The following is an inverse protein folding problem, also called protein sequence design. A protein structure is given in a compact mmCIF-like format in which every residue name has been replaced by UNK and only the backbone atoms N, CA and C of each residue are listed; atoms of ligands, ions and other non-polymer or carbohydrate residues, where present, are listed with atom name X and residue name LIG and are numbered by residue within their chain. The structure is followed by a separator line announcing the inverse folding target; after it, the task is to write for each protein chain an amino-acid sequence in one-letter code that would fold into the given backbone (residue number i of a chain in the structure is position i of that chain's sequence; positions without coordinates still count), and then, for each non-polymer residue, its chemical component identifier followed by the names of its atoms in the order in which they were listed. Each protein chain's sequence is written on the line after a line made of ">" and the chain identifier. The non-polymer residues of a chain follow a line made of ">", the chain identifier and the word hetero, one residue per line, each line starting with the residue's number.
data_IF_757866128470
#
_entry.id   IF_757866128470
#
_cell.length_a   1.000
_cell.length_b   1.000
_cell.length_c   1.000
_cell.angle_alpha   90.00
_cell.angle_beta   90.00
_cell.angle_gamma   90.00
#
_symmetry.space_group_name_H-M   'P 1'
#
loop_
_entity.id
_entity.type
_entity.pdbx_description
1 polymer ?
#
# COMPACT_ATOMS: atom_id res chain seq x y z
N UNK A 1 -11.83 -2.32 16.41
CA UNK A 1 -11.20 -3.64 16.48
C UNK A 1 -9.98 -3.69 17.66
N UNK A 2 -9.27 -3.91 17.26
CA UNK A 2 -8.54 -4.51 18.70
C UNK A 2 -7.08 -4.31 18.16
N UNK A 3 -6.17 -3.57 18.19
CA UNK A 3 -4.63 -3.96 17.48
C UNK A 3 -4.11 -4.84 17.83
N UNK A 4 -4.27 -5.64 19.03
CA UNK A 4 -3.88 -7.55 19.20
C UNK A 4 -4.11 -8.15 17.99
N UNK A 5 -5.35 -8.13 17.18
CA UNK A 5 -5.91 -8.80 16.23
C UNK A 5 -4.98 -8.96 15.52
N UNK A 6 -5.03 -7.54 14.37
CA UNK A 6 -3.90 -7.47 13.31
C UNK A 6 -2.18 -7.89 14.26
N UNK A 7 -1.64 -7.51 14.74
CA UNK A 7 -0.39 -8.21 15.55
C UNK A 7 -0.32 -9.44 15.51
N UNK A 8 -1.19 -10.49 16.10
CA UNK A 8 -1.53 -11.62 15.80
C UNK A 8 -1.72 -12.89 13.92
N UNK A 9 -2.27 -11.46 13.33
CA UNK A 9 -2.30 -11.82 12.29
C UNK A 9 -0.66 -11.66 10.91
N UNK A 10 -0.07 -10.49 11.94
CA UNK A 10 1.38 -10.18 11.09
C UNK A 10 2.34 -11.44 11.84
N UNK A 11 2.40 -11.99 13.15
CA UNK A 11 3.24 -12.74 13.73
C UNK A 11 2.89 -14.30 13.08
N UNK A 12 1.67 -14.82 12.46
CA UNK A 12 0.88 -15.55 12.08
C UNK A 12 1.83 -15.58 11.07
N UNK A 13 1.93 -14.37 9.80
CA UNK A 13 2.60 -14.27 8.45
C UNK A 13 3.88 -14.41 8.26
N UNK A 14 4.64 -13.53 9.13
CA UNK A 14 6.03 -13.82 9.55
C UNK A 14 6.82 -14.99 9.51
N UNK A 15 5.81 -16.43 9.85
CA UNK A 15 6.49 -17.40 10.20
C UNK A 15 6.44 -18.31 8.58
N UNK A 16 5.85 -17.57 7.40
CA UNK A 16 5.81 -17.64 6.47
C UNK A 16 6.95 -17.01 5.44
N UNK A 17 7.71 -16.52 6.43
CA UNK A 17 9.03 -16.11 5.52
C UNK A 17 8.69 -15.26 4.20
N UNK A 18 9.37 -15.59 3.08
CA UNK A 18 9.21 -14.80 1.92
C UNK A 18 7.26 -14.30 1.54
N UNK A 19 6.91 -15.67 1.35
CA UNK A 19 5.09 -15.28 1.03
C UNK A 19 4.30 -14.69 2.30
N UNK A 20 5.09 -14.94 3.51
CA UNK A 20 4.42 -13.81 4.50
C UNK A 20 4.77 -12.80 4.15
N UNK A 21 6.05 -11.70 4.26
CA UNK A 21 6.37 -10.72 3.48
C UNK A 21 5.55 -9.58 2.56
N UNK A 22 5.73 -11.12 1.86
CA UNK A 22 4.59 -10.50 0.50
C UNK A 22 2.73 -9.72 0.58
N UNK A 23 2.41 -11.50 1.60
CA UNK A 23 1.35 -11.16 2.23
C UNK A 23 0.61 -9.91 3.23
N UNK A 24 1.87 -9.73 3.78
CA UNK A 24 1.98 -8.82 4.51
C UNK A 24 1.68 -7.27 3.89
N UNK A 25 2.80 -7.57 3.10
CA UNK A 25 2.52 -5.90 2.12
C UNK A 25 1.63 -5.69 1.52
N UNK A 26 0.89 -7.10 0.67
CA UNK A 26 -0.53 -6.41 0.24
C UNK A 26 -1.48 -6.28 1.03
N UNK A 27 -1.62 -7.04 2.46
CA UNK A 27 -3.08 -6.47 3.34
C UNK A 27 -2.28 -5.10 4.04
N UNK A 28 -1.36 -4.82 4.01
CA UNK A 28 -1.15 -3.67 4.93
C UNK A 28 -1.04 -2.76 4.10
N UNK A 29 -1.21 -2.45 2.74
CA UNK A 29 -1.43 -1.32 1.36
C UNK A 29 -2.53 -1.44 1.08
N UNK A 30 -3.25 -2.64 1.28
CA UNK A 30 -4.62 -2.66 0.66
C UNK A 30 -5.75 -1.29 1.39
N UNK A 31 -5.63 -1.01 2.25
CA UNK A 31 -6.68 0.49 3.73
C UNK A 31 -5.90 1.39 3.46
N UNK A 32 -6.08 2.26 2.41
CA UNK A 32 -5.82 4.08 2.15
C UNK A 32 -6.01 4.72 3.42
N UNK A 33 -6.71 4.10 4.12
CA UNK A 33 -6.83 5.30 5.22
C UNK A 33 -6.37 4.69 6.87
N UNK A 34 -5.80 3.32 6.58
CA UNK A 34 -5.59 2.82 7.86
C UNK A 34 -3.77 3.06 8.30
N UNK A 35 -3.68 3.72 9.33
CA UNK A 35 -1.94 3.52 9.46
C UNK A 35 -1.51 2.37 10.42
N UNK A 36 -1.63 1.37 9.44
CA UNK A 36 -1.23 0.25 10.09
C UNK A 36 0.68 0.00 9.67
N UNK A 37 1.36 -0.05 10.66
CA UNK A 37 3.27 0.24 9.89
C UNK A 37 3.74 -1.18 9.54
N UNK A 38 3.00 -2.13 8.38
CA UNK A 38 3.17 -2.70 7.43
C UNK A 38 4.46 -3.19 7.66
N UNK A 39 5.58 -2.12 7.70
CA UNK A 39 6.96 -2.05 6.72
C UNK A 39 7.81 -2.57 8.28
N UNK A 40 7.26 -2.42 9.32
CA UNK A 40 7.95 -2.39 10.43
C UNK A 40 8.29 -4.33 10.66
N UNK A 41 7.33 -5.21 10.42
CA UNK A 41 7.74 -6.53 10.23
C UNK A 41 8.27 -6.96 9.17
N UNK A 42 8.15 -6.32 7.91
CA UNK A 42 9.11 -6.80 6.72
C UNK A 42 10.17 -6.19 7.15
N UNK A 43 10.68 -5.11 7.85
CA UNK A 43 11.81 -4.40 7.85
C UNK A 43 13.04 -5.68 9.32
N UNK A 44 11.91 -6.29 9.80
CA UNK A 44 12.51 -7.20 10.96
C UNK A 44 13.24 -8.35 10.54
N UNK A 45 12.10 -9.09 8.97
CA UNK A 45 12.71 -10.25 8.31
C UNK A 45 13.78 -9.94 7.61
N UNK A 46 14.08 -8.50 7.68
CA UNK A 46 15.55 -8.08 6.52
C UNK A 46 16.52 -9.11 7.62
N UNK A 47 16.55 -9.35 8.88
CA UNK A 47 17.40 -9.89 9.87
C UNK A 47 18.00 -11.05 9.67
N UNK A 48 16.86 -12.13 8.71
CA UNK A 48 16.98 -13.39 8.20
C UNK A 48 16.66 -13.81 7.35
N UNK A 49 16.08 -12.91 6.39
CA UNK A 49 15.53 -12.92 4.90
C UNK A 49 16.90 -12.32 3.99
N UNK A 50 17.13 -12.67 3.09
CA UNK A 50 17.61 -11.98 1.91
C UNK A 50 17.06 -10.47 1.59
N UNK A 51 17.45 -9.62 2.14
CA UNK A 51 17.02 -8.08 2.06
C UNK A 51 16.22 -7.85 0.34
N UNK A 52 17.15 -8.08 -0.92
CA UNK A 52 16.79 -8.10 -1.63
C UNK A 52 15.66 -8.53 -2.25
N UNK A 53 15.49 -10.04 -1.95
CA UNK A 53 14.60 -10.66 -2.71
C UNK A 53 13.40 -10.26 -1.87
N UNK A 54 13.55 -9.89 -0.33
CA UNK A 54 12.34 -9.79 0.64
C UNK A 54 12.08 -8.04 0.03
N UNK A 55 12.55 -7.02 -0.15
CA UNK A 55 12.39 -6.00 -0.87
C UNK A 55 11.24 -6.10 -2.07
N UNK A 56 11.95 -7.16 -3.19
CA UNK A 56 11.21 -7.32 -4.20
C UNK A 56 9.83 -7.79 -3.98
N UNK A 57 9.64 -8.84 -3.26
CA UNK A 57 8.57 -9.26 -2.80
C UNK A 57 7.59 -8.20 -2.22
N UNK A 58 8.08 -7.55 -0.84
CA UNK A 58 7.05 -6.95 -0.68
C UNK A 58 6.87 -5.21 -1.04
N UNK A 59 7.66 -5.04 -2.24
CA UNK A 59 7.71 -3.97 -3.80
C UNK A 59 6.32 -4.41 -4.35
N UNK A 60 6.44 -5.39 -4.59
CA UNK A 60 5.13 -6.30 -5.51
C UNK A 60 4.16 -6.13 -4.72
N UNK A 61 3.74 -6.82 -4.06
CA UNK A 61 2.93 -6.74 -2.42
C UNK A 61 2.52 -5.49 -2.92
N UNK A 62 3.19 -4.80 -2.22
CA UNK A 62 2.78 -3.04 -2.30
C UNK A 62 2.15 -2.74 -3.17
N UNK A 63 2.88 -2.26 -3.97
CA UNK A 63 2.01 -2.47 -5.26
C UNK A 63 0.80 -2.87 -5.64
N UNK A 64 0.50 -4.31 -5.80
CA UNK A 64 -0.87 -4.78 -5.29
C UNK A 64 -2.08 -4.25 -4.87
N UNK A 65 -1.50 -3.99 -3.49
CA UNK A 65 -2.85 -3.38 -2.59
C UNK A 65 -2.88 -1.94 -2.71
N UNK A 66 -1.95 -0.98 -2.96
CA UNK A 66 -2.08 0.68 -3.46
C UNK A 66 -2.98 0.18 -4.93
N UNK A 67 -3.02 -0.58 -6.21
CA UNK A 67 -3.53 -0.83 -7.42
C UNK A 67 -5.12 -0.95 -6.51
N UNK A 68 -5.38 -1.96 -6.28
CA UNK A 68 -6.36 -2.67 -5.57
C UNK A 68 -7.67 -1.19 -4.60
N UNK A 69 -6.81 -0.50 -3.85
CA UNK A 69 -7.17 0.85 -3.30
C UNK A 69 -7.31 1.88 -3.89
N UNK A 70 -6.28 2.43 -4.83
CA UNK A 70 -6.76 2.99 -6.48
C UNK A 70 -7.76 2.67 -6.89
N UNK A 71 -8.14 1.34 -7.42
CA UNK A 71 -9.45 0.90 -7.74
C UNK A 71 -10.35 1.27 -7.05
N UNK A 72 -10.49 0.54 -5.93
CA UNK A 72 -11.88 0.83 -5.13
C UNK A 72 -11.86 2.29 -5.12
N UNK A 73 -10.52 3.17 -4.56
CA UNK A 73 -11.06 5.13 -4.75
C UNK A 73 -11.95 5.26 -6.00
N UNK A 74 -11.15 4.96 -7.09
CA UNK A 74 -11.64 5.28 -8.56
C UNK A 74 -13.46 4.60 -8.97
N UNK A 75 -13.87 3.56 -8.25
CA UNK A 75 -15.11 3.09 -8.37
C UNK A 75 -15.62 3.65 -7.41
N UNK A 76 -15.47 4.32 -6.41
CA UNK A 76 -16.12 5.17 -5.55
C UNK A 76 -16.54 6.26 -6.05
N UNK A 77 -15.95 6.36 -6.61
CA UNK A 77 -16.15 7.98 -6.94
C UNK A 77 -17.69 7.68 -7.85
N UNK A 78 -17.82 7.24 -8.14
CA UNK A 78 -19.32 6.99 -9.01
C UNK A 78 -20.29 6.97 -8.14
N UNK A 79 -19.98 6.89 -6.69
CA UNK A 79 -21.19 6.96 -5.79
C UNK A 79 -21.27 8.53 -5.27
N UNK A 80 -20.37 9.14 -5.32
CA UNK A 80 -20.00 10.43 -5.33
C UNK A 80 -21.22 11.74 -5.24
N UNK A 81 -21.69 12.27 -4.65
CA UNK A 81 -22.54 13.41 -5.40
C UNK A 81 -21.94 14.39 -6.73
N UNK A 82 -22.39 14.79 -7.54
CA UNK A 82 -22.09 15.52 -8.38
C UNK A 82 -21.26 16.82 -8.28
N UNK A 83 -20.98 17.63 -7.22
CA UNK A 83 -20.19 18.61 -6.67
C UNK A 83 -18.74 18.24 -6.07
N UNK A 84 -18.52 17.06 -5.61
CA UNK A 84 -17.82 16.53 -5.08
C UNK A 84 -17.01 15.59 -6.90
N UNK A 85 -17.29 15.24 -6.85
CA UNK A 85 -17.36 14.10 -8.39
C UNK A 85 -16.71 15.23 -8.99
N UNK A 86 -16.90 16.66 -9.81
CA UNK A 86 -16.92 17.65 -10.47
C UNK A 86 -15.17 18.46 -9.75
N UNK A 87 -15.04 18.55 -8.35
CA UNK A 87 -13.96 19.17 -7.57
C UNK A 87 -12.79 17.81 -8.18
N UNK A 88 -12.92 16.35 -7.83
CA UNK A 88 -12.17 15.65 -8.20
C UNK A 88 -11.62 15.29 -9.83
N UNK A 89 -12.14 15.47 -10.79
CA UNK A 89 -12.20 15.82 -11.90
C UNK A 89 -11.14 17.21 -12.39
N UNK A 90 -11.43 18.06 -11.48
CA UNK A 90 -10.61 19.24 -11.71
C UNK A 90 -9.17 18.94 -11.33
N UNK A 91 -9.04 18.08 -10.11
CA UNK A 91 -8.05 17.60 -9.67
C UNK A 91 -6.92 16.78 -10.40
N UNK A 92 -8.03 15.54 -10.84
CA UNK A 92 -7.11 14.62 -11.59
C UNK A 92 -7.12 15.07 -12.86
N UNK A 93 -7.44 16.03 -13.93
CA UNK A 93 -6.97 16.98 -14.88
C UNK A 93 -5.88 18.04 -14.71
N UNK A 94 -5.34 18.37 -13.18
CA UNK A 94 -4.44 18.71 -13.03
C UNK A 94 -2.98 18.27 -12.79
N UNK A 95 -3.36 17.02 -12.09
CA UNK A 95 -2.44 15.74 -12.04
C UNK A 95 -1.59 15.57 -13.59
N UNK A 96 -2.69 15.77 -14.29
CA UNK A 96 -2.28 15.35 -15.78
C UNK A 96 -1.64 14.14 -16.66
N UNK A 97 -0.77 14.09 -17.50
CA UNK A 97 -0.26 12.53 -18.61
C UNK A 97 1.05 12.05 -17.41
N UNK A 98 1.31 13.23 -16.77
CA UNK A 98 2.77 13.05 -15.61
C UNK A 98 2.28 12.58 -14.63
N UNK A 99 0.83 12.50 -13.98
CA UNK A 99 0.50 11.89 -12.72
C UNK A 99 1.20 10.01 -12.06
N UNK A 100 1.97 9.41 -13.21
CA UNK A 100 2.26 8.20 -12.94
C UNK A 100 3.90 8.26 -12.60
N UNK A 101 4.56 9.00 -13.45
CA UNK A 101 5.63 9.56 -13.31
C UNK A 101 6.15 10.31 -11.99
N UNK A 102 5.20 11.31 -11.84
CA UNK A 102 5.40 11.94 -10.59
C UNK A 102 5.72 10.87 -9.11
N UNK A 103 4.16 10.11 -9.55
CA UNK A 103 3.68 9.28 -8.27
C UNK A 103 5.61 8.42 -8.31
N UNK A 104 5.73 7.67 -9.32
CA UNK A 104 6.92 7.00 -8.94
C UNK A 104 8.25 7.42 -9.03
N UNK A 105 8.70 8.84 -9.27
CA UNK A 105 9.89 9.40 -8.62
C UNK A 105 9.47 10.06 -7.11
N UNK A 106 8.05 10.63 -6.64
CA UNK A 106 7.97 10.31 -5.18
C UNK A 106 8.25 9.29 -4.30
N UNK A 107 7.81 8.11 -4.67
CA UNK A 107 7.98 6.73 -4.37
C UNK A 107 9.49 6.43 -3.84
N UNK A 108 10.23 6.88 -4.58
CA UNK A 108 11.62 6.45 -4.53
C UNK A 108 11.95 7.62 -3.51
N UNK A 109 11.72 8.82 -3.23
CA UNK A 109 12.27 9.55 -1.87
C UNK A 109 12.27 8.70 -0.53
N UNK A 110 12.21 9.11 0.37
CA UNK A 110 12.17 8.11 1.93
C UNK A 110 10.55 8.87 2.36
N UNK A 111 9.84 9.32 1.55
CA UNK A 111 8.55 9.57 2.20
C UNK A 111 7.75 8.36 2.83
N UNK A 112 7.28 8.75 4.27
CA UNK A 112 5.90 7.43 5.07
C UNK A 112 4.83 7.65 4.16
N UNK A 113 4.81 6.41 3.65
CA UNK A 113 3.32 5.61 2.87
C UNK A 113 2.28 6.02 3.91
#
# INVERSE_FOLDING_TARGET
>A
MNEGFYQGIFEALQAYGYVGAFLISVLGSLIPFLPVPYLIPIVLMSKTLDPLLLGILAGIGGAIGKLTSYGLGRFGRRLLKEERRRKMTILGRAIGKYGALAVFLFALTPLPD
#
